data_IF_164136386520
#
_entry.id   IF_164136386520
#
_cell.length_a   1.000
_cell.length_b   1.000
_cell.length_c   1.000
_cell.angle_alpha   90.00
_cell.angle_beta   90.00
_cell.angle_gamma   90.00
#
_symmetry.space_group_name_H-M   'P 1'
#
loop_
_entity.id
_entity.type
_entity.pdbx_description
1 polymer ?
#
# COMPACT_ATOMS: atom_id res chain seq x y z
N UNK A 1 -0.70 5.68 -4.30
CA UNK A 1 -0.85 4.03 -3.97
C UNK A 1 -1.67 4.17 -3.17
N UNK A 2 -2.43 5.06 -2.55
CA UNK A 2 -3.43 4.53 -1.04
C UNK A 2 -4.70 4.03 -1.90
N UNK A 3 -4.88 4.42 -3.30
CA UNK A 3 -6.23 4.12 -4.11
C UNK A 3 -6.62 2.60 -4.34
N UNK A 4 -6.04 1.60 -4.65
CA UNK A 4 -5.96 0.02 -4.75
C UNK A 4 -6.16 -0.33 -3.22
N UNK A 5 -6.01 -0.14 -2.04
CA UNK A 5 -5.52 -1.00 -0.73
C UNK A 5 -6.69 -0.73 -0.22
N UNK A 6 -7.46 0.30 -0.24
CA UNK A 6 -9.18 0.32 0.20
C UNK A 6 -9.84 -0.78 -0.04
N UNK A 7 -9.88 -1.23 -1.65
CA UNK A 7 -11.23 -2.10 -2.63
C UNK A 7 -10.23 -3.71 -1.95
N UNK A 8 -9.27 -3.64 -1.73
CA UNK A 8 -8.16 -4.60 -1.36
C UNK A 8 -8.37 -5.28 -0.28
N UNK A 9 -8.46 -4.28 0.51
CA UNK A 9 -8.99 -4.58 2.55
C UNK A 9 -9.82 -4.78 2.71
N UNK A 10 -11.19 -3.77 1.76
CA UNK A 10 -12.51 -4.46 1.85
C UNK A 10 -13.03 -5.57 1.49
N UNK A 11 -12.53 -5.92 0.60
CA UNK A 11 -12.62 -7.31 -0.07
C UNK A 11 -11.95 -8.67 0.35
N UNK A 12 -10.71 -9.12 1.12
CA UNK A 12 -9.86 -9.06 1.91
C UNK A 12 -10.58 -9.29 3.77
N UNK A 13 -11.30 -8.62 4.18
CA UNK A 13 -10.93 -8.41 5.58
C UNK A 13 -12.99 -8.64 5.72
N UNK A 14 -13.28 -7.76 4.41
CA UNK A 14 -15.02 -8.06 4.93
C UNK A 14 -16.07 -9.15 3.82
N UNK A 15 -14.86 -9.28 2.77
CA UNK A 15 -15.76 -10.58 1.80
C UNK A 15 -16.09 -10.04 0.59
N UNK A 16 -16.24 -8.26 0.69
CA UNK A 16 -16.76 -7.88 -0.19
C UNK A 16 -16.45 -6.11 -0.40
N UNK A 17 -16.39 -5.61 -1.79
CA UNK A 17 -16.46 -5.06 -1.43
C UNK A 17 -17.39 -3.59 -1.75
N UNK A 18 -17.70 -2.36 -1.21
CA UNK A 18 -19.06 -1.88 -0.86
C UNK A 18 -18.88 -0.35 -1.62
N UNK A 19 -18.03 -0.07 -2.56
CA UNK A 19 -18.36 0.78 -3.99
C UNK A 19 -17.80 2.26 -4.03
N UNK A 20 -16.56 2.14 -3.02
CA UNK A 20 -16.42 3.82 -2.85
C UNK A 20 -15.47 3.94 -3.56
N UNK A 21 -14.83 2.77 -4.68
CA UNK A 21 -13.42 3.03 -5.67
C UNK A 21 -13.10 3.41 -6.53
N UNK A 22 -14.45 3.87 -7.27
CA UNK A 22 -15.01 4.40 -8.56
C UNK A 22 -13.92 5.35 -9.18
N UNK A 23 -13.92 6.65 -8.03
CA UNK A 23 -12.97 7.36 -8.34
C UNK A 23 -11.35 6.96 -8.07
N UNK A 24 -10.97 6.23 -7.93
CA UNK A 24 -9.72 5.92 -7.18
C UNK A 24 -8.93 4.81 -8.55
N UNK A 25 -10.26 3.85 -9.09
CA UNK A 25 -9.91 3.34 -10.48
C UNK A 25 -9.68 4.38 -11.34
N UNK A 26 -10.11 5.36 -11.41
CA UNK A 26 -10.50 6.43 -12.56
C UNK A 26 -8.79 6.61 -12.65
N UNK A 27 -8.14 7.15 -11.58
CA UNK A 27 -7.14 7.97 -11.31
C UNK A 27 -6.05 7.33 -11.81
N UNK A 28 -6.30 5.94 -11.27
CA UNK A 28 -5.27 4.96 -11.77
C UNK A 28 -5.01 4.68 -12.95
N UNK A 29 -6.64 4.46 -13.45
CA UNK A 29 -6.17 4.31 -15.25
C UNK A 29 -5.94 5.50 -15.64
N UNK A 30 -5.51 6.83 -15.57
CA UNK A 30 -4.85 7.91 -16.00
C UNK A 30 -3.50 7.96 -15.55
N UNK A 31 -3.23 7.75 -14.56
CA UNK A 31 -1.86 7.01 -14.50
C UNK A 31 -1.10 6.13 -14.74
N UNK A 32 -1.67 5.18 -15.58
CA UNK A 32 -1.14 4.28 -16.63
C UNK A 32 -1.31 4.63 -17.65
N UNK A 33 -2.24 5.61 -18.18
CA UNK A 33 -2.23 5.92 -19.80
C UNK A 33 -1.06 7.01 -20.17
N UNK A 34 -0.45 7.44 -18.55
CA UNK A 34 0.79 8.67 -18.53
C UNK A 34 2.00 7.46 -19.11
N UNK A 35 1.98 6.32 -19.09
CA UNK A 35 3.19 4.96 -18.69
C UNK A 35 3.22 4.33 -19.88
N UNK A 36 2.01 3.68 -20.30
CA UNK A 36 1.18 2.53 -21.43
C UNK A 36 1.36 3.19 -22.57
N UNK A 37 1.88 2.58 -23.56
CA UNK A 37 1.98 2.75 -25.16
C UNK A 37 0.74 1.82 -25.76
N UNK A 38 -0.12 1.27 -25.07
CA UNK A 38 -0.90 0.42 -25.55
C UNK A 38 -2.26 -0.05 -24.68
N UNK A 39 -3.38 -0.14 -24.92
CA UNK A 39 -4.55 -0.68 -24.37
C UNK A 39 -4.51 -2.07 -23.45
N UNK A 40 -3.27 -2.66 -24.01
CA UNK A 40 -3.02 -4.53 -23.71
C UNK A 40 -2.18 -3.70 -22.74
N UNK A 41 -0.66 -3.23 -22.53
CA UNK A 41 -0.34 -2.84 -21.34
C UNK A 41 -0.58 -2.29 -20.42
N UNK A 42 -1.85 -1.25 -20.42
CA UNK A 42 -2.47 -0.51 -20.00
C UNK A 42 -3.57 -1.71 -18.63
N UNK A 43 -3.75 -2.54 -19.45
CA UNK A 43 -4.54 -3.49 -18.96
C UNK A 43 -3.46 -4.42 -17.75
N UNK A 44 -2.23 -4.37 -18.57
CA UNK A 44 -1.56 -5.27 -17.63
C UNK A 44 -1.05 -4.94 -16.64
N UNK A 45 -0.69 -3.62 -16.34
CA UNK A 45 -0.39 -3.15 -15.56
C UNK A 45 -1.56 -2.82 -14.50
N UNK A 46 -2.40 -2.54 -14.61
CA UNK A 46 -3.45 -2.43 -13.99
C UNK A 46 -3.61 -3.66 -13.18
N UNK A 47 -3.98 -4.98 -14.10
CA UNK A 47 -3.79 -6.23 -12.93
C UNK A 47 -2.82 -6.60 -12.08
N UNK A 48 -1.55 -5.78 -12.81
CA UNK A 48 -0.39 -6.00 -11.58
C UNK A 48 -0.41 -5.47 -10.53
N UNK A 49 -1.10 -4.02 -10.37
CA UNK A 49 -1.15 -2.68 -9.52
C UNK A 49 -2.36 -4.05 -8.55
N UNK A 50 -3.36 -4.00 -9.12
CA UNK A 50 -4.15 -5.23 -7.94
C UNK A 50 -3.64 -5.89 -7.15
N UNK A 51 -2.90 -6.88 -7.93
CA UNK A 51 -2.20 -8.34 -7.43
C UNK A 51 -1.93 -7.69 -6.27
N UNK A 52 -0.85 -7.03 -6.74
CA UNK A 52 0.38 -6.38 -5.57
C UNK A 52 -0.45 -5.83 -4.58
N UNK A 53 -1.34 -4.94 -4.37
CA UNK A 53 -2.38 -4.48 -3.59
C UNK A 53 -3.10 -5.30 -3.02
N UNK A 54 -3.48 -6.22 -3.50
CA UNK A 54 -3.83 -7.18 -2.47
C UNK A 54 -3.27 -8.28 -1.71
N UNK A 55 -1.97 -8.53 -2.26
CA UNK A 55 -0.55 -9.17 -1.78
C UNK A 55 -0.25 -8.29 -0.40
N UNK A 56 -0.15 -6.94 -0.30
CA UNK A 56 0.43 -6.43 0.76
C UNK A 56 -1.25 -6.18 1.69
N UNK A 57 -2.43 -5.76 1.09
CA UNK A 57 -3.20 -5.88 2.18
C UNK A 57 -3.32 -7.32 3.33
N UNK A 58 -3.34 -8.33 2.39
CA UNK A 58 -3.33 -10.10 2.62
C UNK A 58 -2.06 -10.10 4.12
N UNK A 59 -0.60 -9.10 3.51
CA UNK A 59 0.44 -9.47 4.44
C UNK A 59 0.29 -8.73 5.67
N UNK A 60 -0.59 -7.61 5.73
CA UNK A 60 -0.77 -6.78 6.90
C UNK A 60 -1.94 -6.66 7.07
N UNK A 61 -3.14 -7.84 7.04
CA UNK A 61 -4.33 -7.78 7.47
C UNK A 61 -4.07 -8.09 9.02
N UNK A 62 -3.93 -8.34 10.09
CA UNK A 62 -3.97 -8.22 11.03
C UNK A 62 -3.25 -6.63 11.38
N UNK A 63 -2.77 -5.47 11.20
CA UNK A 63 -2.32 -4.63 11.21
C UNK A 63 -3.46 -3.48 10.63
N UNK A 64 -3.68 -4.13 9.68
CA UNK A 64 -4.82 -3.37 9.08
C UNK A 64 -6.05 -3.57 10.00
N UNK A 65 -6.80 -4.39 10.68
CA UNK A 65 -7.87 -4.65 11.52
C UNK A 65 -7.68 -4.02 12.72
N UNK A 66 -6.70 -4.07 13.15
CA UNK A 66 -5.99 -3.21 14.69
C UNK A 66 -5.67 -2.09 14.42
N UNK A 67 -5.47 -1.37 13.42
CA UNK A 67 -5.81 0.26 13.05
C UNK A 67 -7.11 0.36 12.67
N UNK A 68 -7.73 -0.68 11.95
CA UNK A 68 -9.73 0.44 11.83
C UNK A 68 -10.67 -0.06 13.20
N UNK A 69 -10.01 -1.33 14.02
CA UNK A 69 -11.05 -0.71 15.67
C UNK A 69 -10.28 -0.19 16.28
N UNK A 70 -9.28 1.19 16.29
CA UNK A 70 -8.28 1.76 16.87
C UNK A 70 -9.47 3.07 16.66
N UNK A 71 -9.50 3.09 14.95
CA UNK A 71 -10.13 4.25 14.32
C UNK A 71 -11.68 4.01 14.23
N UNK A 72 -12.28 2.90 14.82
CA UNK A 72 -13.56 2.59 15.36
C UNK A 72 -13.59 3.25 16.56
N UNK A 73 -12.82 3.36 17.37
CA UNK A 73 -12.64 3.54 19.35
C UNK A 73 -12.36 5.45 19.23
N UNK A 74 -11.53 5.38 18.80
CA UNK A 74 -10.74 7.03 18.43
C UNK A 74 -11.21 7.95 16.97
N UNK A 75 -12.41 8.52 16.53
CA UNK A 75 -13.07 9.01 15.27
C UNK A 75 -11.98 9.54 14.57
N UNK A 76 -10.88 10.59 15.32
CA UNK A 76 -9.99 11.27 14.85
C UNK A 76 -8.36 10.41 15.57
N UNK A 77 -7.56 10.04 14.83
CA UNK A 77 -6.30 9.89 14.84
C UNK A 77 -5.15 10.96 14.20
N UNK A 78 -4.90 11.99 15.07
CA UNK A 78 -3.39 12.40 14.65
C UNK A 78 -2.34 11.45 14.19
N UNK A 79 -1.45 12.42 13.55
CA UNK A 79 -0.25 11.53 12.68
C UNK A 79 0.46 11.13 13.31
N UNK A 80 1.28 11.97 14.69
CA UNK A 80 1.70 10.90 15.73
C UNK A 80 1.38 9.55 16.44
N UNK A 81 -0.13 9.60 17.23
CA UNK A 81 -0.34 8.43 17.29
C UNK A 81 -0.75 7.91 16.53
N UNK A 82 -0.58 7.91 15.03
CA UNK A 82 -0.74 6.84 14.21
C UNK A 82 0.51 6.47 13.97
N UNK A 83 1.67 7.14 13.87
CA UNK A 83 2.95 6.48 13.42
C UNK A 83 3.41 5.35 14.90
N UNK A 84 2.57 6.10 15.85
CA UNK A 84 3.39 5.46 17.01
C UNK A 84 2.64 3.60 17.47
N UNK A 85 1.23 3.89 16.68
CA UNK A 85 0.46 2.68 16.59
C UNK A 85 1.09 1.71 16.17
N UNK A 86 1.42 2.50 14.57
CA UNK A 86 1.91 1.23 13.24
C UNK A 86 3.39 1.13 13.77
N UNK A 87 3.91 1.62 14.28
CA UNK A 87 5.67 1.55 14.81
C UNK A 87 5.13 -0.28 15.70
N UNK A 88 4.14 -0.03 16.77
CA UNK A 88 3.94 -0.75 17.22
C UNK A 88 3.30 -2.40 17.04
N UNK A 89 2.22 -2.24 15.88
CA UNK A 89 1.90 -3.10 14.91
C UNK A 89 3.05 -3.67 13.93
N UNK A 90 4.17 -3.12 13.82
CA UNK A 90 4.67 -3.36 12.54
C UNK A 90 5.66 -4.22 13.17
N UNK A 91 6.19 -3.54 14.43
CA UNK A 91 7.07 -4.23 15.18
C UNK A 91 6.68 -5.63 15.98
N UNK A 92 5.62 -6.06 16.52
CA UNK A 92 4.76 -7.10 16.39
C UNK A 92 4.08 -8.13 15.39
N UNK A 93 4.51 -8.17 14.40
CA UNK A 93 4.44 -8.63 12.82
C UNK A 93 5.59 -9.31 12.50
N UNK A 94 6.05 -10.62 12.25
CA UNK A 94 7.04 -11.41 12.21
C UNK A 94 8.15 -11.11 11.08
N UNK A 95 6.93 -10.08 9.97
CA UNK A 95 7.65 -9.41 8.27
C UNK A 95 8.33 -8.41 8.92
N UNK A 96 8.51 -7.92 9.88
CA UNK A 96 9.62 -6.42 10.37
C UNK A 96 11.16 -6.74 10.58
N UNK A 97 11.55 -8.40 10.48
CA UNK A 97 13.02 -8.88 10.71
C UNK A 97 13.22 -8.51 8.96
N UNK A 98 12.69 -7.92 8.42
CA UNK A 98 13.03 -8.00 6.71
C UNK A 98 13.59 -6.92 6.34
N UNK A 99 12.71 -5.65 7.22
CA UNK A 99 13.27 -3.68 7.61
C UNK A 99 14.82 -3.33 7.33
N UNK A 100 16.05 -4.88 7.49
CA UNK A 100 17.59 -4.44 7.57
C UNK A 100 17.50 -4.12 5.85
N UNK A 101 16.67 -4.70 5.17
CA UNK A 101 17.58 -5.34 3.54
C UNK A 101 16.39 -3.85 2.56
N UNK A 102 15.79 -3.40 3.20
CA UNK A 102 15.24 -1.78 2.12
C UNK A 102 16.38 -0.78 2.81
N UNK A 103 16.39 -0.53 3.71
CA UNK A 103 17.53 0.83 4.23
C UNK A 103 18.92 0.65 3.44
N UNK A 104 19.52 -1.06 3.26
CA UNK A 104 20.24 -0.51 2.25
C UNK A 104 20.32 -0.77 0.92
N UNK A 105 19.01 -0.92 0.07
CA UNK A 105 18.74 -0.47 -1.17
C UNK A 105 18.35 0.88 -1.76
N UNK A 106 18.25 1.96 -0.56
CA UNK A 106 18.20 3.26 -0.92
C UNK A 106 19.24 4.08 -0.92
N UNK A 107 19.84 3.85 0.53
CA UNK A 107 21.56 4.07 0.58
C UNK A 107 22.43 3.94 -0.68
N UNK A 108 22.14 2.50 -1.12
CA UNK A 108 23.16 2.27 -2.57
C UNK A 108 22.36 2.69 -3.63
N UNK A 109 21.25 2.65 -4.14
CA UNK A 109 20.77 4.10 -5.38
C UNK A 109 21.02 5.48 -4.76
N UNK A 110 21.53 6.00 -4.07
CA UNK A 110 22.14 7.41 -3.05
C UNK A 110 23.14 7.00 -3.98
N UNK A 111 24.26 6.04 -3.57
CA UNK A 111 25.45 6.32 -3.50
C UNK A 111 26.11 6.09 -4.99
N UNK A 112 25.03 5.54 -6.23
CA UNK A 112 25.47 5.49 -7.43
C UNK A 112 25.16 6.41 -8.49
N UNK A 113 24.47 7.18 -7.86
CA UNK A 113 24.21 8.57 -8.41
C UNK A 113 25.09 10.46 -8.02
N UNK A 114 26.09 9.30 -7.21
CA UNK A 114 27.23 10.36 -6.48
C UNK A 114 28.61 10.13 -7.06
N UNK A 115 29.07 9.16 -8.19
CA UNK A 115 30.05 8.40 -8.46
C UNK A 115 30.01 9.24 -10.42
N UNK A 116 28.69 9.75 -10.65
CA UNK A 116 28.79 10.20 -12.11
C UNK A 116 28.96 11.72 -12.28
N UNK A 117 29.88 12.35 -11.74
CA UNK A 117 30.64 13.98 -11.55
C UNK A 117 32.15 14.01 -11.80
#
# INVERSE_FOLDING_TARGET
MQRLAGVSAERELLGRAYGGASCDRREIAHLIEDIAFSVKESRTLFWRLERFATMLVRRHRLAIAALADALLLHREMNGDALADLLEQLLATSPVVRCHGAWARSEAAAALVLDQSV
#
